data_IF_654671603123
#
_entry.id   IF_654671603123
#
_cell.length_a   1.000
_cell.length_b   1.000
_cell.length_c   1.000
_cell.angle_alpha   90.00
_cell.angle_beta   90.00
_cell.angle_gamma   90.00
#
_symmetry.space_group_name_H-M   'P 1'
#
loop_
_entity.id
_entity.type
_entity.pdbx_description
1 polymer ?
#
# COMPACT_ATOMS: atom_id res chain seq x y z
N UNK A 1 2.72 -18.09 3.24
CA UNK A 1 1.56 -17.28 3.62
C UNK A 1 1.31 -16.22 2.24
N UNK A 2 0.13 -16.36 1.97
CA UNK A 2 -0.14 -15.95 1.30
C UNK A 2 0.35 -14.52 0.30
N UNK A 3 0.30 -14.43 -0.85
CA UNK A 3 1.30 -13.52 -1.47
C UNK A 3 0.16 -13.15 -2.56
N UNK A 4 0.29 -11.85 -2.72
CA UNK A 4 -0.59 -11.34 -4.02
C UNK A 4 0.53 -10.19 -4.62
N UNK A 5 0.74 -10.33 -5.50
CA UNK A 5 1.33 -9.71 -6.75
C UNK A 5 0.54 -8.86 -7.61
N UNK A 6 0.69 -7.39 -8.14
CA UNK A 6 -0.07 -7.24 -9.29
C UNK A 6 1.11 -5.78 -10.05
N UNK A 7 0.96 -5.87 -10.71
CA UNK A 7 1.84 -4.71 -11.93
C UNK A 7 1.02 -3.85 -12.66
N UNK A 8 1.25 -2.47 -12.79
CA UNK A 8 0.28 -1.27 -12.93
C UNK A 8 1.05 -0.25 -13.89
N UNK A 9 0.71 0.28 -15.00
CA UNK A 9 1.47 1.01 -15.53
C UNK A 9 0.54 2.25 -15.70
N UNK A 10 1.25 3.59 -15.58
CA UNK A 10 0.53 4.58 -15.25
C UNK A 10 1.02 5.92 -16.66
N UNK A 11 0.56 6.83 -16.88
CA UNK A 11 0.56 7.63 -18.29
C UNK A 11 1.23 8.76 -17.65
N UNK A 12 1.52 9.08 -16.28
CA UNK A 12 2.13 10.07 -15.39
C UNK A 12 3.54 9.83 -15.27
N UNK A 13 4.05 11.27 -14.97
CA UNK A 13 5.52 10.83 -14.30
C UNK A 13 5.96 10.06 -13.58
N UNK A 14 7.28 9.63 -12.87
CA UNK A 14 7.15 8.83 -11.89
C UNK A 14 7.47 9.04 -10.59
N UNK A 15 7.47 10.56 -10.38
CA UNK A 15 7.65 11.63 -9.62
C UNK A 15 6.26 11.71 -8.95
N UNK A 16 4.97 11.74 -10.22
CA UNK A 16 4.02 12.12 -9.44
C UNK A 16 3.62 10.72 -8.74
N UNK A 17 3.74 9.51 -9.40
CA UNK A 17 3.57 8.20 -8.45
C UNK A 17 4.06 8.06 -7.32
N UNK A 18 5.50 8.24 -7.21
CA UNK A 18 6.16 8.40 -5.47
C UNK A 18 5.60 9.47 -5.35
N UNK A 19 5.72 10.47 -5.43
CA UNK A 19 4.99 11.60 -4.28
C UNK A 19 3.57 11.65 -3.90
N UNK A 20 2.67 10.97 -4.85
CA UNK A 20 0.99 10.23 -4.52
C UNK A 20 1.16 9.14 -3.37
N UNK A 21 2.21 8.25 -3.55
CA UNK A 21 2.41 6.70 -3.13
C UNK A 21 2.83 7.05 -1.58
N UNK A 22 3.72 7.95 -1.27
CA UNK A 22 4.53 8.08 -0.16
C UNK A 22 4.35 9.40 1.06
N UNK A 23 3.49 9.75 0.43
CA UNK A 23 3.01 11.31 1.08
C UNK A 23 2.16 10.81 2.05
N UNK A 24 2.35 10.65 3.46
CA UNK A 24 1.73 9.78 4.11
C UNK A 24 0.72 11.37 5.19
N UNK A 25 0.73 12.72 4.59
CA UNK A 25 0.44 14.12 5.07
C UNK A 25 -0.69 14.24 4.41
N UNK A 26 -1.15 13.35 3.44
CA UNK A 26 -1.91 13.46 2.37
C UNK A 26 -2.60 12.26 1.73
N UNK A 27 -3.51 11.33 2.64
CA UNK A 27 -4.09 9.98 2.41
C UNK A 27 -5.79 10.31 1.47
N UNK A 28 -6.25 11.78 1.49
CA UNK A 28 -7.48 11.59 1.51
C UNK A 28 -8.16 10.70 0.15
N UNK A 29 -7.24 10.84 -0.42
CA UNK A 29 -7.46 9.63 -1.93
C UNK A 29 -7.84 8.32 -2.14
N UNK A 30 -7.37 7.54 -0.48
CA UNK A 30 -7.57 6.45 -0.13
C UNK A 30 -8.65 6.15 0.88
N UNK A 31 -9.84 5.81 -0.21
CA UNK A 31 -11.17 5.43 -0.05
C UNK A 31 -11.55 4.60 1.26
N UNK A 32 -10.48 3.79 1.83
CA UNK A 32 -10.42 3.16 3.20
C UNK A 32 -10.09 3.63 4.40
N UNK A 33 -9.29 4.73 4.25
CA UNK A 33 -8.61 5.44 5.62
C UNK A 33 -9.38 6.63 5.80
N UNK A 34 -9.39 6.92 7.28
CA UNK A 34 -10.17 7.51 8.13
C UNK A 34 -8.69 8.65 8.25
N UNK A 35 -7.44 8.38 8.62
CA UNK A 35 -6.57 9.46 8.80
C UNK A 35 -5.22 8.21 9.33
N UNK A 36 -4.34 8.80 8.98
CA UNK A 36 -3.01 8.33 9.04
C UNK A 36 -2.03 9.36 10.39
N UNK A 37 -1.79 8.91 10.82
CA UNK A 37 -1.03 9.17 12.26
C UNK A 37 0.50 9.38 11.99
N UNK A 38 1.09 10.12 11.75
CA UNK A 38 2.63 9.36 11.61
C UNK A 38 3.48 9.87 12.95
N UNK A 39 4.10 8.91 13.30
CA UNK A 39 4.72 8.91 14.62
C UNK A 39 6.43 9.26 14.76
N UNK A 40 7.05 8.68 13.55
CA UNK A 40 8.24 9.41 13.23
C UNK A 40 8.57 8.93 11.69
N UNK A 41 10.27 9.15 11.52
CA UNK A 41 10.17 9.04 10.22
C UNK A 41 10.11 7.42 9.21
N UNK A 42 9.59 6.75 10.45
CA UNK A 42 9.86 5.10 9.71
C UNK A 42 8.50 4.55 10.32
N UNK A 43 7.74 5.44 11.31
CA UNK A 43 6.58 4.73 12.13
C UNK A 43 5.14 5.01 11.48
N UNK A 44 3.88 4.53 10.75
CA UNK A 44 2.66 5.57 10.93
C UNK A 44 1.84 4.49 11.22
N UNK A 45 0.77 4.94 11.42
CA UNK A 45 -0.42 3.92 11.95
C UNK A 45 -1.66 4.37 10.95
N UNK A 46 -2.12 3.60 10.45
CA UNK A 46 -3.31 3.67 9.41
C UNK A 46 -4.56 3.51 10.38
N UNK A 47 -5.45 4.72 10.28
CA UNK A 47 -7.15 4.09 10.95
C UNK A 47 -7.76 3.89 9.89
N UNK A 48 -8.45 3.28 9.52
CA UNK A 48 -9.34 3.11 8.76
C UNK A 48 -10.91 3.35 8.94
N UNK A 49 -11.84 3.47 8.20
CA UNK A 49 -13.32 4.06 8.33
C UNK A 49 -14.17 2.72 9.01
N UNK A 50 -13.54 1.28 9.13
CA UNK A 50 -14.26 0.74 9.64
C UNK A 50 -13.68 0.09 11.24
N UNK A 51 -12.84 1.26 11.70
CA UNK A 51 -12.45 1.37 12.96
C UNK A 51 -11.33 0.42 13.65
N UNK A 52 -10.41 -0.24 12.46
CA UNK A 52 -9.03 -0.23 13.02
C UNK A 52 -8.03 0.40 12.95
N UNK A 53 -6.76 -0.29 13.53
CA UNK A 53 -5.77 1.00 13.54
C UNK A 53 -4.79 -0.46 13.30
N UNK A 54 -3.87 0.06 12.30
CA UNK A 54 -2.65 -0.84 11.61
C UNK A 54 -1.70 -0.07 12.28
N UNK A 55 -0.14 -0.92 12.54
CA UNK A 55 0.75 -0.34 13.08
C UNK A 55 1.75 -0.69 11.43
N UNK A 56 2.47 0.73 11.02
CA UNK A 56 3.17 0.08 10.17
C UNK A 56 4.50 0.72 10.43
N UNK A 57 5.67 -0.15 9.78
CA UNK A 57 7.03 -0.16 10.09
C UNK A 57 7.54 0.71 8.19
N UNK A 58 8.32 1.38 8.09
CA UNK A 58 9.02 1.74 6.82
C UNK A 58 9.88 0.65 7.25
N UNK A 59 10.59 -0.26 5.52
CA UNK A 59 11.59 -0.95 6.15
C UNK A 59 12.13 -0.68 4.74
N UNK A 60 12.09 -0.24 3.88
CA UNK A 60 12.49 0.83 2.29
C UNK A 60 11.95 1.86 1.97
N UNK A 61 12.69 2.74 1.93
CA UNK A 61 12.32 4.04 1.27
C UNK A 61 13.56 4.54 0.22
N UNK A 62 14.04 3.99 -1.18
CA UNK A 62 14.60 4.58 -2.31
C UNK A 62 13.96 5.32 -3.02
N UNK A 63 14.20 6.82 -3.56
CA UNK A 63 13.40 7.56 -3.89
C UNK A 63 13.14 7.32 -5.59
N UNK A 64 11.92 6.98 -5.81
CA UNK A 64 11.62 6.55 -7.58
C UNK A 64 11.57 5.27 -7.68
N UNK A 65 12.03 4.85 -6.35
CA UNK A 65 12.26 3.23 -7.29
C UNK A 65 12.36 1.95 -6.28
N UNK A 66 12.03 2.48 -5.03
CA UNK A 66 11.44 1.48 -3.90
C UNK A 66 11.00 1.70 -2.07
N UNK A 67 9.73 2.15 -2.45
CA UNK A 67 8.79 1.32 -0.96
C UNK A 67 8.33 0.76 -0.63
N UNK A 68 9.22 0.44 0.87
CA UNK A 68 8.44 -0.90 1.51
C UNK A 68 8.06 -0.82 3.16
N UNK A 69 7.02 -1.64 3.74
CA UNK A 69 7.07 -1.43 5.32
C UNK A 69 6.66 -2.96 5.21
N UNK A 70 6.59 -3.18 6.66
CA UNK A 70 5.62 -4.17 7.66
C UNK A 70 4.50 -3.56 8.46
N UNK A 71 3.62 -4.46 8.71
CA UNK A 71 2.28 -3.81 8.92
C UNK A 71 1.88 -4.91 10.09
N UNK A 72 1.05 -4.49 11.01
CA UNK A 72 0.54 -5.43 12.20
C UNK A 72 -0.62 -5.06 12.79
N UNK A 73 -1.53 -5.86 13.11
CA UNK A 73 -2.89 -4.93 14.09
C UNK A 73 -2.67 -6.48 14.29
N UNK A 74 -3.93 -6.55 15.33
CA UNK A 74 -4.89 -7.94 16.43
C UNK A 74 -4.96 -8.93 15.64
N UNK A 75 -5.14 -8.49 14.02
CA UNK A 75 -5.61 -10.03 13.76
C UNK A 75 -4.64 -10.50 12.45
N UNK A 76 -3.90 -10.00 11.98
CA UNK A 76 -2.58 -9.81 10.79
C UNK A 76 -1.71 -9.30 11.32
N UNK A 77 -0.21 -9.79 10.66
CA UNK A 77 0.89 -9.29 10.37
C UNK A 77 1.26 -9.37 8.76
N UNK A 78 2.28 -8.92 8.32
CA UNK A 78 2.37 -8.89 6.61
C UNK A 78 3.36 -8.08 5.99
N UNK A 79 3.43 -7.54 5.19
CA UNK A 79 4.59 -6.45 4.50
C UNK A 79 3.90 -6.10 3.12
N UNK A 80 4.79 -5.27 2.26
CA UNK A 80 4.40 -4.61 1.42
C UNK A 80 5.36 -3.77 0.66
N UNK A 81 5.80 -4.30 -0.87
CA UNK A 81 6.89 -3.30 -1.34
C UNK A 81 6.13 -3.29 -2.93
N UNK A 82 6.50 -1.56 -3.26
CA UNK A 82 6.32 -1.07 -4.28
C UNK A 82 7.51 -0.41 -5.09
N UNK A 83 7.93 -1.70 -5.87
CA UNK A 83 8.83 -1.43 -7.20
C UNK A 83 8.41 -0.38 -8.24
N UNK A 84 9.13 0.96 -8.16
CA UNK A 84 9.03 1.92 -9.13
C UNK A 84 9.97 1.78 -10.47
N UNK A 85 9.16 1.11 -11.88
CA UNK A 85 10.19 1.13 -12.83
C UNK A 85 9.78 2.04 -13.84
N UNK A 86 10.73 3.07 -14.99
CA UNK A 86 10.85 3.55 -15.54
C UNK A 86 10.68 3.25 -17.22
N UNK A 87 9.84 3.30 -17.50
CA UNK A 87 9.47 2.29 -19.19
C UNK A 87 9.02 3.51 -19.98
N UNK A 88 9.53 3.14 -21.15
CA UNK A 88 9.66 4.61 -22.25
C UNK A 88 7.94 4.99 -22.32
N UNK A 89 6.90 4.06 -22.15
CA UNK A 89 5.28 4.24 -22.13
C UNK A 89 5.23 5.37 -20.60
N UNK A 90 5.75 5.36 -19.87
CA UNK A 90 5.42 5.70 -18.62
C UNK A 90 5.97 4.28 -17.09
N UNK A 91 5.90 4.86 -16.09
CA UNK A 91 6.58 3.38 -15.03
C UNK A 91 5.41 3.13 -14.96
N UNK A 92 5.90 2.17 -14.59
CA UNK A 92 5.01 0.76 -13.78
C UNK A 92 5.26 0.39 -12.41
N UNK A 93 4.32 0.22 -11.92
CA UNK A 93 4.31 -0.21 -10.32
C UNK A 93 4.10 -1.42 -10.03
N UNK A 94 5.36 -2.34 -9.54
CA UNK A 94 5.00 -3.38 -9.14
C UNK A 94 4.46 -3.74 -7.83
N UNK A 95 3.87 -4.25 -7.10
CA UNK A 95 2.97 -4.01 -6.06
C UNK A 95 3.21 -5.80 -5.09
N UNK A 96 4.03 -6.06 -4.21
CA UNK A 96 3.69 -7.33 -3.78
C UNK A 96 3.58 -7.56 -2.48
N UNK A 97 2.36 -8.05 -2.07
CA UNK A 97 1.91 -7.76 -0.82
C UNK A 97 1.79 -9.12 0.13
N UNK A 98 2.15 -9.36 1.30
CA UNK A 98 2.26 -10.73 2.13
C UNK A 98 1.57 -10.10 3.55
N UNK A 99 0.70 -11.12 3.65
CA UNK A 99 0.03 -11.47 4.71
C UNK A 99 -0.62 -12.58 5.88
N UNK A 100 -0.49 -12.51 7.11
CA UNK A 100 -0.14 -13.68 7.72
C UNK A 100 -1.27 -13.42 8.50
N UNK A 101 -2.68 -14.15 8.46
CA UNK A 101 -3.85 -14.08 9.97
C UNK A 101 -3.25 -14.68 10.68
N UNK A 102 -3.60 -13.92 11.66
CA UNK A 102 -3.27 -14.40 13.39
C UNK A 102 -4.19 -15.53 13.85
N UNK A 103 -4.90 -15.29 13.43
CA UNK A 103 -6.14 -16.41 13.16
C UNK A 103 -6.66 -17.84 13.06
N UNK A 104 -6.09 -18.77 12.96
CA UNK A 104 -6.14 -19.54 11.78
C UNK A 104 -7.33 -19.84 10.70
N UNK A 105 -8.53 -19.40 11.78
CA UNK A 105 -9.90 -19.58 11.09
C UNK A 105 -10.28 -18.29 9.81
N UNK A 106 -9.44 -17.45 9.95
CA UNK A 106 -9.34 -16.38 8.87
C UNK A 106 -8.44 -16.87 7.72
N UNK A 107 -7.21 -17.60 7.57
CA UNK A 107 -6.43 -18.04 6.79
C UNK A 107 -7.06 -18.34 5.52
N UNK A 108 -8.05 -19.05 5.22
CA UNK A 108 -8.91 -19.42 4.12
C UNK A 108 -9.57 -17.99 2.97
N UNK A 109 -9.67 -16.97 3.58
CA UNK A 109 -10.17 -15.79 3.24
C UNK A 109 -8.96 -14.65 3.11
N UNK A 110 -8.04 -14.25 3.48
CA UNK A 110 -6.81 -14.12 3.18
C UNK A 110 -6.78 -13.83 1.79
N UNK A 111 -6.51 -14.84 1.11
CA UNK A 111 -6.44 -14.37 -0.34
C UNK A 111 -7.46 -13.43 -1.60
N UNK A 112 -8.29 -13.58 -0.70
CA UNK A 112 -9.45 -13.09 -1.39
C UNK A 112 -9.70 -11.75 -0.85
N UNK A 113 -9.37 -11.10 0.07
CA UNK A 113 -9.35 -9.95 0.97
C UNK A 113 -8.53 -9.11 0.25
N UNK A 114 -7.06 -9.94 -0.31
CA UNK A 114 -5.23 -9.09 -0.48
C UNK A 114 -5.84 -8.98 -1.75
N UNK A 115 -6.61 -9.17 -2.54
CA UNK A 115 -6.90 -9.21 -4.41
C UNK A 115 -8.10 -7.85 -3.99
N UNK A 116 -8.94 -7.75 -3.01
CA UNK A 116 -9.85 -7.17 -2.83
C UNK A 116 -9.13 -5.44 -2.60
N UNK A 117 -8.04 -5.64 -1.87
CA UNK A 117 -7.67 -4.58 -1.01
C UNK A 117 -6.51 -3.77 -2.08
N UNK A 118 -6.16 -4.54 -3.04
CA UNK A 118 -4.56 -4.29 -3.86
C UNK A 118 -5.69 -3.46 -5.00
N UNK A 119 -6.74 -4.17 -5.06
CA UNK A 119 -7.50 -3.56 -6.30
C UNK A 119 -8.03 -1.89 -5.84
N UNK A 120 -8.40 -2.24 -4.70
CA UNK A 120 -9.45 -0.91 -4.12
C UNK A 120 -7.86 0.20 -4.32
N UNK A 121 -6.73 -0.04 -3.91
CA UNK A 121 -5.69 0.90 -3.33
C UNK A 121 -5.32 1.64 -4.94
N UNK A 122 -5.14 0.45 -5.78
CA UNK A 122 -5.06 0.97 -7.22
C UNK A 122 -5.64 1.67 -7.89
N UNK A 123 -7.19 1.18 -8.02
CA UNK A 123 -8.45 2.44 -8.46
C UNK A 123 -8.71 3.79 -8.15
N UNK A 124 -8.12 3.88 -6.14
CA UNK A 124 -8.06 5.05 -5.81
C UNK A 124 -6.72 5.61 -5.93
N UNK A 125 -5.42 5.09 -6.62
CA UNK A 125 -4.49 5.73 -6.90
C UNK A 125 -4.50 6.11 -8.30
N UNK A 126 -5.08 5.51 -8.99
CA UNK A 126 -5.85 5.57 -10.71
C UNK A 126 -6.22 6.98 -10.49
N UNK A 127 -7.24 7.07 -9.98
CA UNK A 127 -8.40 8.28 -9.70
C UNK A 127 -7.56 9.90 -8.80
N UNK A 128 -6.73 9.49 -8.24
CA UNK A 128 -5.86 10.53 -7.90
C UNK A 128 -4.91 11.02 -8.78
N UNK A 129 -4.10 10.31 -9.25
CA UNK A 129 -3.08 10.76 -10.39
C UNK A 129 -3.75 11.39 -11.78
N UNK A 130 -4.91 11.22 -12.42
CA UNK A 130 -5.69 11.57 -13.31
C UNK A 130 -6.31 13.05 -13.06
N UNK A 131 -6.33 13.32 -11.69
CA UNK A 131 -6.90 15.13 -11.59
C UNK A 131 -5.43 16.08 -12.52
#
# INVERSE_FOLDING_TARGET
MPTSRVSVHFSCPVERVWQVVTDLSNTTWRSDLKRVEVLDETHFVEHTKSGYATNFTVTACEPLRRWAFTMENGNMSGSWEGIFETVESGPRLHCTETVNAKRWWMRPFVPGYLRRQQRLYLDDLRRELQK
#
